data_IF_599104720782
#
_entry.id   IF_599104720782
#
_cell.length_a   1.000
_cell.length_b   1.000
_cell.length_c   1.000
_cell.angle_alpha   90.00
_cell.angle_beta   90.00
_cell.angle_gamma   90.00
#
_symmetry.space_group_name_H-M   'P 1'
#
loop_
_entity.id
_entity.type
_entity.pdbx_description
1 polymer ?
#
# COMPACT_ATOMS: atom_id res chain seq x y z
N UNK A 1 -13.55 -14.89 1.66
CA UNK A 1 -12.44 -14.62 0.51
C UNK A 1 -12.18 -13.67 1.19
N UNK A 2 -10.33 -13.64 1.30
CA UNK A 2 -9.78 -12.13 1.52
C UNK A 2 -9.33 -11.29 0.03
N UNK A 3 -8.99 -10.05 0.77
CA UNK A 3 -8.39 -9.19 -0.68
C UNK A 3 -7.39 -8.45 -0.43
N UNK A 4 -7.20 -7.75 -1.13
CA UNK A 4 -5.50 -6.81 -1.76
C UNK A 4 -5.98 -5.75 -2.54
N UNK A 5 -6.56 -4.45 -2.22
CA UNK A 5 -6.52 -3.36 -3.06
C UNK A 5 -5.35 -2.69 -3.43
N UNK A 6 -4.69 -2.85 -4.05
CA UNK A 6 -3.17 -2.22 -4.54
C UNK A 6 -3.54 -0.35 -5.36
N UNK A 7 -2.77 0.48 -4.19
CA UNK A 7 -3.47 1.86 -5.11
C UNK A 7 -2.03 1.97 -5.15
N UNK A 8 -1.92 2.13 -6.79
CA UNK A 8 -0.64 2.32 -7.80
C UNK A 8 -1.21 4.17 -8.10
N UNK A 9 -1.97 5.23 -7.61
CA UNK A 9 -2.11 6.72 -8.38
C UNK A 9 -1.38 7.62 -8.50
N UNK A 10 -0.19 7.51 -8.08
CA UNK A 10 1.08 8.35 -7.95
C UNK A 10 1.57 9.25 -8.65
N UNK A 11 1.29 10.44 -9.38
CA UNK A 11 1.88 10.96 -10.57
C UNK A 11 3.63 10.54 -10.46
N UNK A 12 4.16 10.09 -9.85
CA UNK A 12 5.63 10.26 -9.83
C UNK A 12 6.44 11.27 -9.91
N UNK A 13 5.92 12.85 -9.81
CA UNK A 13 6.85 13.83 -9.81
C UNK A 13 7.94 13.82 -9.62
N UNK A 14 8.44 13.43 -8.42
CA UNK A 14 9.31 13.59 -7.64
C UNK A 14 10.61 12.85 -8.14
N UNK A 15 10.77 11.93 -9.60
CA UNK A 15 11.33 10.98 -9.90
C UNK A 15 11.99 11.88 -11.30
N UNK A 16 11.70 12.76 -11.81
CA UNK A 16 12.47 13.45 -12.79
C UNK A 16 11.83 12.59 -14.24
N UNK A 17 11.39 12.13 -14.30
CA UNK A 17 11.18 11.51 -15.45
C UNK A 17 9.25 11.07 -16.14
N UNK A 18 9.25 11.31 -17.17
CA UNK A 18 7.60 11.07 -17.85
C UNK A 18 7.23 9.62 -17.51
N UNK A 19 7.88 8.99 -16.81
CA UNK A 19 7.02 7.55 -16.92
C UNK A 19 6.53 7.51 -15.17
N UNK A 20 5.06 7.16 -14.90
CA UNK A 20 5.20 6.93 -13.68
C UNK A 20 5.90 5.93 -12.86
N UNK A 21 6.23 6.13 -11.59
CA UNK A 21 7.25 5.46 -10.71
C UNK A 21 6.95 3.81 -10.71
N UNK A 22 5.47 3.40 -10.58
CA UNK A 22 5.14 2.19 -10.42
C UNK A 22 5.18 1.30 -11.79
N UNK A 23 5.52 1.78 -12.89
CA UNK A 23 5.86 1.29 -14.26
C UNK A 23 7.49 1.40 -14.89
N UNK A 24 8.44 1.90 -13.91
CA UNK A 24 9.74 2.01 -13.59
C UNK A 24 10.32 0.64 -13.63
N UNK A 25 11.34 0.09 -14.32
CA UNK A 25 11.68 -1.60 -14.15
C UNK A 25 13.15 -1.37 -12.94
N UNK A 26 12.75 -2.59 -12.49
CA UNK A 26 13.54 -3.17 -11.17
C UNK A 26 13.79 -4.67 -11.43
N UNK A 27 15.11 -5.22 -11.82
CA UNK A 27 15.19 -6.15 -12.01
C UNK A 27 14.67 -6.90 -13.51
N UNK A 28 14.85 -6.08 -14.44
CA UNK A 28 14.16 -6.13 -15.75
C UNK A 28 12.35 -6.07 -16.36
N UNK A 29 11.73 -5.98 -15.15
CA UNK A 29 10.01 -5.70 -14.54
C UNK A 29 9.40 -4.53 -13.87
N UNK A 30 8.32 -4.41 -14.54
CA UNK A 30 7.81 -2.94 -13.83
C UNK A 30 7.63 -3.17 -12.36
N UNK A 31 7.90 -2.61 -11.18
CA UNK A 31 7.64 -2.45 -9.75
C UNK A 31 6.22 -2.80 -9.56
N UNK A 32 5.24 -2.25 -10.39
CA UNK A 32 4.15 -2.95 -9.88
C UNK A 32 3.57 -4.31 -9.91
N UNK A 33 4.48 -5.20 -10.99
CA UNK A 33 4.49 -6.50 -11.38
C UNK A 33 4.98 -7.36 -10.37
N UNK A 34 5.86 -6.56 -9.82
CA UNK A 34 6.63 -7.20 -8.57
C UNK A 34 5.55 -7.59 -7.40
N UNK A 35 5.08 -6.28 -6.90
CA UNK A 35 4.12 -5.86 -6.02
C UNK A 35 2.93 -6.86 -6.12
N UNK A 36 2.15 -6.96 -7.32
CA UNK A 36 0.99 -7.73 -7.71
C UNK A 36 1.54 -9.39 -7.15
N UNK A 37 2.68 -9.71 -7.88
CA UNK A 37 3.75 -11.27 -7.81
C UNK A 37 3.41 -11.00 -6.25
N UNK A 38 3.84 -10.27 -5.42
CA UNK A 38 4.21 -10.50 -4.07
C UNK A 38 2.57 -11.33 -2.56
N UNK A 39 1.90 -10.22 -3.37
CA UNK A 39 0.37 -11.02 -2.94
C UNK A 39 0.36 -11.86 -3.32
N UNK A 40 0.06 -12.49 -4.49
CA UNK A 40 -0.42 -13.67 -5.48
C UNK A 40 0.71 -14.73 -4.71
N UNK A 41 2.19 -15.01 -4.51
CA UNK A 41 2.88 -15.77 -3.74
C UNK A 41 2.24 -15.88 -2.72
N UNK A 42 1.74 -14.75 -1.69
CA UNK A 42 1.51 -15.37 -0.55
C UNK A 42 0.18 -16.14 -0.56
N UNK A 43 -0.91 -15.56 -1.49
CA UNK A 43 -2.05 -16.32 -1.73
C UNK A 43 -2.55 -16.22 -2.67
N UNK A 44 -2.68 -17.45 -3.51
CA UNK A 44 -3.10 -17.50 -5.26
C UNK A 44 -4.65 -17.55 -5.09
N UNK A 45 -5.27 -17.63 -4.19
CA UNK A 45 -7.08 -17.19 -4.13
C UNK A 45 -6.77 -16.04 -3.59
N UNK A 46 -6.08 -15.07 -3.33
CA UNK A 46 -6.40 -13.34 -2.93
C UNK A 46 -6.94 -12.80 -4.05
N UNK A 47 -8.63 -12.01 -3.73
CA UNK A 47 -8.93 -11.18 -4.57
C UNK A 47 -7.82 -10.04 -5.11
N UNK A 48 -7.16 -9.81 -6.27
CA UNK A 48 -6.47 -8.64 -6.52
C UNK A 48 -7.32 -7.93 -6.95
N UNK A 49 -7.24 -6.30 -6.30
CA UNK A 49 -8.09 -4.99 -6.74
C UNK A 49 -6.90 -3.92 -7.11
N UNK A 50 -6.61 -3.19 -8.14
CA UNK A 50 -6.01 -2.96 -8.60
C UNK A 50 -6.17 -1.22 -8.95
N UNK A 51 -6.02 -0.37 -8.33
CA UNK A 51 -6.29 1.05 -8.43
C UNK A 51 -5.82 1.89 -9.59
N UNK A 52 -5.50 2.22 -10.15
CA UNK A 52 -4.79 3.03 -11.61
C UNK A 52 -5.84 4.44 -11.61
N UNK A 53 -5.17 5.31 -12.06
CA UNK A 53 -5.28 6.17 -12.90
C UNK A 53 -6.06 6.15 -14.18
N UNK A 54 -6.82 6.58 -14.43
CA UNK A 54 -8.09 6.00 -15.85
C UNK A 54 -6.69 6.12 -17.22
N UNK A 55 -6.21 7.45 -17.24
CA UNK A 55 -4.62 7.31 -18.10
C UNK A 55 -3.86 6.64 -18.32
N UNK A 56 -3.72 5.86 -17.28
CA UNK A 56 -2.63 5.07 -17.05
C UNK A 56 -2.67 3.52 -17.50
N UNK A 57 -4.29 3.26 -17.52
CA UNK A 57 -4.85 1.54 -17.17
C UNK A 57 -4.92 1.02 -18.79
N UNK A 58 -4.63 1.92 -20.13
CA UNK A 58 -4.21 1.03 -21.13
C UNK A 58 -2.25 1.00 -21.52
N UNK A 59 -1.74 2.03 -20.92
CA UNK A 59 -0.21 1.42 -20.65
C UNK A 59 -0.43 0.41 -19.84
N UNK A 60 -0.84 -0.13 -18.98
CA UNK A 60 -0.33 -1.15 -17.91
C UNK A 60 -1.42 -2.42 -18.59
N UNK A 61 -2.18 -1.99 -19.47
CA UNK A 61 -2.49 -3.41 -20.27
C UNK A 61 -1.63 -3.97 -21.28
N UNK A 62 -0.65 -2.70 -22.26
CA UNK A 62 0.10 -3.09 -22.98
C UNK A 62 1.42 -4.03 -22.35
N UNK A 63 1.47 -3.16 -20.98
CA UNK A 63 3.06 -3.77 -20.49
C UNK A 63 2.73 -5.27 -19.77
N UNK A 64 1.10 -5.52 -19.59
CA UNK A 64 0.68 -7.08 -19.17
C UNK A 64 1.24 -8.14 -20.38
N UNK A 65 0.69 -7.42 -21.53
CA UNK A 65 0.76 -8.18 -22.68
C UNK A 65 2.48 -7.82 -23.17
N UNK A 66 3.33 -7.49 -22.74
CA UNK A 66 4.54 -7.04 -23.14
C UNK A 66 5.46 -8.44 -22.43
N UNK A 67 4.91 -8.37 -20.85
CA UNK A 67 5.61 -9.05 -20.06
C UNK A 67 4.97 -10.68 -19.96
N UNK A 68 4.11 -10.73 -21.01
CA UNK A 68 3.41 -12.25 -20.37
C UNK A 68 2.77 -12.36 -19.00
N UNK A 69 1.99 -11.01 -18.45
CA UNK A 69 1.78 -11.38 -17.01
C UNK A 69 0.27 -11.35 -16.48
N UNK A 70 0.06 -12.77 -16.43
CA UNK A 70 -1.15 -13.18 -16.16
C UNK A 70 -1.86 -13.70 -15.12
N UNK A 71 -1.33 -12.85 -13.85
CA UNK A 71 -1.97 -13.11 -12.74
C UNK A 71 -3.02 -11.95 -13.04
N UNK A 72 -4.34 -12.87 -12.46
CA UNK A 72 -5.97 -11.85 -12.52
C UNK A 72 -5.69 -11.06 -12.04
N UNK A 73 -6.47 -9.92 -12.20
CA UNK A 73 -6.78 -8.94 -10.97
C UNK A 73 -7.64 -7.58 -11.82
N UNK A 74 -8.48 -7.29 -10.68
CA UNK A 74 -9.27 -6.52 -11.07
C UNK A 74 -8.94 -5.00 -11.26
N UNK A 75 -8.65 -4.41 -12.45
CA UNK A 75 -8.56 -2.52 -12.39
C UNK A 75 -9.78 -1.97 -12.15
N UNK A 76 -9.46 -0.65 -11.58
CA UNK A 76 -10.66 0.13 -11.37
C UNK A 76 -9.93 1.93 -11.41
N UNK A 77 -10.83 2.49 -11.67
CA UNK A 77 -9.94 3.91 -11.55
C UNK A 77 -9.62 4.41 -10.16
N UNK A 78 -8.28 5.36 -10.40
CA UNK A 78 -7.77 6.20 -9.66
C UNK A 78 -8.61 7.19 -9.05
N UNK A 79 -8.82 7.56 -7.76
CA UNK A 79 -9.19 9.07 -7.70
C UNK A 79 -8.92 10.28 -7.47
N UNK A 80 -9.47 11.67 -7.13
CA UNK A 80 -8.72 12.45 -6.95
C UNK A 80 -7.71 13.09 -5.77
N UNK A 81 -7.51 11.94 -4.83
CA UNK A 81 -6.79 11.66 -3.80
C UNK A 81 -6.43 10.31 -3.35
N UNK A 82 -5.55 10.03 -2.35
CA UNK A 82 -4.91 9.08 -1.74
C UNK A 82 -6.31 8.38 -1.67
N UNK A 83 -7.33 8.71 -0.31
CA UNK A 83 -8.57 8.27 0.03
C UNK A 83 -9.57 8.26 -1.32
N UNK A 84 -9.85 9.00 -1.98
CA UNK A 84 -11.04 8.71 -3.34
C UNK A 84 -10.22 7.28 -4.05
N UNK A 85 -9.17 7.03 -4.03
CA UNK A 85 -8.84 5.98 -4.93
C UNK A 85 -8.83 4.76 -3.90
N UNK A 86 -8.17 4.62 -2.75
CA UNK A 86 -9.17 3.39 -1.64
C UNK A 86 -10.22 3.47 -1.70
N UNK A 87 -11.66 4.21 -1.68
CA UNK A 87 -12.56 4.49 -1.79
C UNK A 87 -12.87 3.70 -3.07
N UNK A 88 -12.45 4.03 -3.78
CA UNK A 88 -12.78 3.28 -5.31
C UNK A 88 -12.74 1.90 -4.93
N UNK A 89 -11.20 1.01 -4.55
CA UNK A 89 -10.90 -0.11 -4.37
C UNK A 89 -11.96 -0.81 -3.33
N UNK A 90 -12.31 -0.16 -2.78
CA UNK A 90 -13.01 -0.39 -1.47
C UNK A 90 -14.78 -0.95 -2.50
N UNK A 91 -14.82 0.37 -3.07
CA UNK A 91 -16.26 -0.15 -3.71
C UNK A 91 -16.16 -1.30 -4.64
N UNK A 92 -15.11 -1.45 -5.57
CA UNK A 92 -15.19 -2.62 -6.13
C UNK A 92 -15.15 -3.93 -5.29
N UNK A 93 -15.54 -4.08 -4.25
CA UNK A 93 -15.54 -5.41 -3.36
C UNK A 93 -16.64 -5.49 -3.73
N UNK A 94 -17.23 -7.30 -3.65
CA UNK A 94 -18.69 -7.91 -3.50
C UNK A 94 -19.04 -7.27 -2.69
N UNK A 95 -20.66 -6.94 -2.43
CA UNK A 95 -21.63 -6.67 -1.72
C UNK A 95 -21.57 -7.52 -0.34
N UNK A 96 -21.37 -8.96 -1.11
CA UNK A 96 -21.27 -10.03 0.28
C UNK A 96 -19.94 -10.97 0.51
N UNK A 97 -18.96 -9.75 0.37
CA UNK A 97 -17.90 -9.80 0.70
C UNK A 97 -17.90 -10.39 2.37
N UNK A 98 -16.81 -10.80 2.48
CA UNK A 98 -16.55 -11.28 3.94
C UNK A 98 -14.98 -11.78 3.89
N UNK A 99 -14.38 -11.43 5.27
CA UNK A 99 -12.81 -12.03 5.74
C UNK A 99 -12.12 -10.65 5.62
N UNK A 100 -11.16 -10.12 5.32
CA UNK A 100 -9.47 -9.65 5.33
C UNK A 100 -9.71 -8.96 4.20
N UNK A 101 -9.35 -7.35 4.38
CA UNK A 101 -8.72 -6.98 3.39
C UNK A 101 -8.11 -6.04 3.57
N UNK A 102 -6.57 -6.14 2.53
CA UNK A 102 -5.58 -5.02 2.55
C UNK A 102 -5.53 -4.44 1.57
N UNK A 103 -5.03 -2.55 2.15
CA UNK A 103 -4.55 -1.92 1.28
C UNK A 103 -3.27 -1.76 1.44
N UNK A 104 -2.81 -1.70 0.40
CA UNK A 104 -1.31 -1.51 -0.39
C UNK A 104 -0.79 -0.41 -1.26
N UNK A 105 0.37 -0.15 -0.96
CA UNK A 105 1.20 0.96 -2.06
C UNK A 105 1.69 0.06 -3.03
N UNK A 106 1.48 0.22 -4.51
CA UNK A 106 1.70 -0.58 -5.36
C UNK A 106 3.34 -0.06 -5.92
N UNK A 107 3.55 0.93 -5.01
CA UNK A 107 5.23 1.06 -5.10
C UNK A 107 6.07 0.41 -4.11
N UNK A 108 5.31 -0.62 -3.38
CA UNK A 108 6.35 -1.56 -2.72
C UNK A 108 6.73 -2.71 -2.64
N UNK A 109 7.56 -3.38 -3.55
CA UNK A 109 7.61 -4.53 -3.84
C UNK A 109 8.14 -5.62 -3.63
N UNK A 110 8.25 -5.43 -2.00
CA UNK A 110 9.03 -5.75 -0.94
C UNK A 110 8.55 -6.86 0.30
N UNK A 111 7.21 -6.28 0.33
CA UNK A 111 6.94 -6.42 1.44
C UNK A 111 7.01 -8.27 1.69
N UNK A 112 7.61 -8.64 2.50
CA UNK A 112 7.35 -10.19 3.12
C UNK A 112 6.18 -10.76 3.43
N UNK A 113 5.99 -12.11 2.91
CA UNK A 113 4.53 -13.50 3.26
C UNK A 113 4.26 -12.78 4.55
N UNK A 114 5.81 -12.92 5.48
CA UNK A 114 5.33 -13.02 7.06
C UNK A 114 4.68 -11.70 7.59
N UNK A 115 4.95 -10.55 6.85
CA UNK A 115 4.10 -9.01 6.98
C UNK A 115 3.02 -8.90 6.79
N UNK A 116 3.00 -9.44 5.47
CA UNK A 116 1.27 -9.85 4.52
C UNK A 116 0.55 -10.91 6.07
N UNK A 117 0.95 -11.85 6.25
CA UNK A 117 0.35 -12.93 7.55
C UNK A 117 0.14 -12.08 8.52
N UNK A 118 1.07 -11.45 9.44
CA UNK A 118 0.74 -10.74 10.33
C UNK A 118 0.12 -9.77 10.64
N UNK A 119 -0.34 -8.98 9.08
CA UNK A 119 -1.33 -7.68 9.32
C UNK A 119 -3.01 -8.29 9.14
N UNK A 120 -2.56 -9.50 8.06
CA UNK A 120 -3.97 -10.03 7.56
C UNK A 120 -4.88 -10.73 8.93
N UNK A 121 -3.76 -11.81 9.38
CA UNK A 121 -4.21 -12.58 11.23
C UNK A 121 -4.67 -11.91 12.21
N UNK A 122 -3.94 -10.33 12.15
CA UNK A 122 -4.09 -9.35 13.56
C UNK A 122 -5.47 -8.53 13.61
N UNK A 123 -5.54 -8.47 11.69
CA UNK A 123 -7.01 -7.43 11.12
C UNK A 123 -8.36 -8.70 11.50
N UNK A 124 -7.85 -10.15 11.13
CA UNK A 124 -8.80 -10.93 11.42
C UNK A 124 -9.39 -11.12 12.74
N UNK A 125 -8.71 -10.86 13.82
CA UNK A 125 -8.60 -10.79 15.38
C UNK A 125 -9.18 -9.80 15.75
N UNK A 126 -8.64 -8.35 15.04
CA UNK A 126 -9.02 -7.47 16.24
C UNK A 126 -9.46 -6.14 15.17
N UNK A 127 -10.14 -6.78 13.88
CA UNK A 127 -10.77 -5.73 13.06
C UNK A 127 -10.12 -4.80 12.31
N UNK A 128 -8.33 -4.55 12.71
CA UNK A 128 -7.69 -3.27 12.12
C UNK A 128 -5.94 -3.86 12.03
N UNK A 129 -5.34 -3.83 10.95
CA UNK A 129 -3.80 -3.78 11.07
C UNK A 129 -3.44 -3.31 10.14
N UNK A 130 -1.80 -2.75 11.27
CA UNK A 130 -0.96 -2.01 10.25
C UNK A 130 0.12 -2.72 10.73
N UNK A 131 1.78 -2.89 9.71
CA UNK A 131 2.65 -3.18 9.86
C UNK A 131 3.55 -1.46 10.00
N UNK A 132 4.38 -1.85 11.16
CA UNK A 132 5.52 -0.65 12.00
C UNK A 132 6.71 -0.90 11.79
N UNK A 133 7.53 0.33 12.05
CA UNK A 133 9.09 -0.23 12.26
C UNK A 133 9.34 0.67 13.50
N UNK A 134 10.42 0.30 14.05
CA UNK A 134 11.23 1.09 14.83
C UNK A 134 11.82 2.63 14.35
N UNK A 135 11.46 3.74 14.82
CA UNK A 135 12.67 4.70 14.31
C UNK A 135 14.25 4.63 14.92
N UNK A 136 14.79 4.59 13.61
CA UNK A 136 16.21 4.76 13.94
C UNK A 136 16.78 5.87 14.08
N UNK A 137 16.76 7.08 13.46
CA UNK A 137 17.29 8.17 13.42
C UNK A 137 16.36 9.00 14.90
N UNK A 138 17.52 10.40 15.23
CA UNK A 138 17.13 11.31 16.65
C UNK A 138 15.82 11.53 15.84
N UNK A 139 14.47 12.06 16.38
CA UNK A 139 13.62 12.53 15.64
C UNK A 139 13.19 14.10 16.16
N UNK A 140 12.99 15.07 15.78
CA UNK A 140 12.90 16.12 16.22
C UNK A 140 11.79 16.89 15.66
N UNK A 141 11.09 17.66 16.66
CA UNK A 141 9.93 18.30 16.37
C UNK A 141 10.20 19.62 15.92
N UNK A 142 9.52 19.91 14.71
CA UNK A 142 9.59 21.36 14.49
C UNK A 142 9.00 22.08 14.70
N UNK A 143 8.92 23.25 15.07
CA UNK A 143 8.34 24.63 15.72
C UNK A 143 8.97 25.95 14.94
N UNK A 144 8.15 27.04 15.23
CA UNK A 144 8.51 28.48 14.36
C UNK A 144 9.51 28.84 14.78
N UNK A 145 9.94 28.53 15.84
CA UNK A 145 11.48 29.08 16.82
C UNK A 145 12.43 27.86 16.99
N UNK A 146 12.38 27.02 15.63
CA UNK A 146 13.40 26.05 15.45
C UNK A 146 13.14 24.26 15.98
N UNK A 147 12.29 24.08 17.00
CA UNK A 147 12.14 22.47 17.56
C UNK A 147 12.71 21.99 18.95
N UNK A 148 12.82 20.41 19.30
CA UNK A 148 13.35 20.11 20.16
C UNK A 148 13.26 18.43 19.41
N UNK A 149 14.38 17.74 20.19
CA UNK A 149 14.43 16.25 19.90
C UNK A 149 13.03 15.78 21.10
N UNK A 150 12.30 15.12 20.51
CA UNK A 150 11.78 14.08 21.13
C UNK A 150 11.93 13.07 21.26
N UNK A 151 11.28 11.83 22.09
CA UNK A 151 11.66 9.97 22.39
C UNK A 151 11.58 9.76 21.20
N UNK A 152 11.77 9.05 20.43
CA UNK A 152 11.85 8.28 19.05
C UNK A 152 11.21 6.92 19.62
N UNK A 153 11.39 6.65 20.63
CA UNK A 153 10.65 5.11 21.17
C UNK A 153 9.38 5.33 21.14
N UNK A 154 8.13 6.03 21.65
CA UNK A 154 7.25 6.73 21.35
C UNK A 154 6.56 6.74 19.82
N UNK A 155 7.67 6.75 18.51
CA UNK A 155 6.85 6.89 17.08
C UNK A 155 7.58 5.30 16.59
N UNK A 156 6.85 5.34 15.76
CA UNK A 156 7.24 4.25 14.29
C UNK A 156 6.66 4.73 13.13
N UNK A 157 7.70 3.87 12.57
CA UNK A 157 6.90 4.17 10.82
C UNK A 157 5.96 3.71 10.42
N UNK A 158 5.09 3.75 9.73
CA UNK A 158 3.67 2.73 8.96
C UNK A 158 4.09 2.36 7.91
N UNK A 159 4.25 1.10 7.59
CA UNK A 159 4.50 0.33 6.38
C UNK A 159 2.83 0.13 5.99
N UNK A 160 2.71 -0.23 4.52
CA UNK A 160 1.45 -1.36 4.42
C UNK A 160 1.64 -2.62 3.49
N UNK A 161 0.96 -3.63 3.66
CA UNK A 161 -0.66 -3.51 3.55
C UNK A 161 -1.36 -3.34 4.73
N UNK A 162 -2.41 -2.26 5.02
CA UNK A 162 -2.88 -2.09 6.01
C UNK A 162 -4.20 -3.08 5.80
N UNK A 163 -4.54 -3.44 6.34
CA UNK A 163 -5.51 -4.93 6.74
C UNK A 163 -6.63 -4.64 7.75
N UNK A 164 -8.02 -4.50 7.49
CA UNK A 164 -8.60 -4.49 7.76
C UNK A 164 -10.17 -5.70 7.63
N UNK A 165 -10.69 -5.32 8.85
CA UNK A 165 -12.43 -6.62 8.52
C UNK A 165 -13.16 -5.65 7.00
N UNK A 166 -13.21 -6.86 6.29
CA UNK A 166 -14.47 -5.89 5.06
C UNK A 166 -15.60 -4.75 5.53
N UNK A 167 -16.39 -5.25 6.28
CA UNK A 167 -16.97 -4.24 6.66
C UNK A 167 -17.08 -3.16 6.99
N UNK A 168 -16.21 -3.40 8.54
CA UNK A 168 -15.71 -2.19 8.82
C UNK A 168 -15.24 -1.39 8.18
N UNK A 169 -14.25 -1.90 6.97
CA UNK A 169 -13.35 -1.02 5.97
C UNK A 169 -14.26 -0.20 4.93
N UNK A 170 -15.79 -0.71 4.98
CA UNK A 170 -16.61 -0.21 4.32
C UNK A 170 -17.09 0.59 4.56
N UNK A 171 -18.06 0.77 6.24
CA UNK A 171 -18.51 1.53 6.61
C UNK A 171 -17.20 2.69 7.02
N UNK A 172 -16.08 2.34 6.86
CA UNK A 172 -14.90 3.55 7.36
C UNK A 172 -15.02 4.88 6.13
N UNK A 173 -15.00 4.34 4.93
CA UNK A 173 -15.31 4.87 4.11
C UNK A 173 -16.32 5.29 3.18
N UNK A 174 -17.31 5.26 4.14
CA UNK A 174 -19.00 5.98 3.70
C UNK A 174 -19.03 7.62 4.47
N UNK A 175 -17.72 7.97 5.33
CA UNK A 175 -17.13 9.27 6.15
C UNK A 175 -16.78 10.32 4.53
N UNK A 176 -17.45 11.25 4.79
CA UNK A 176 -17.14 12.68 3.80
C UNK A 176 -14.99 12.70 3.87
N UNK A 177 -14.33 12.82 3.09
CA UNK A 177 -12.96 13.27 3.12
C UNK A 177 -13.07 13.86 3.89
N UNK A 178 -11.34 13.73 4.59
CA UNK A 178 -10.79 14.83 5.28
C UNK A 178 -9.34 14.83 5.53
N UNK A 179 -8.92 16.14 5.26
CA UNK A 179 -7.43 16.40 5.31
C UNK A 179 -6.67 15.55 6.45
N UNK A 180 -7.28 15.41 7.07
CA UNK A 180 -6.39 15.12 8.62
C UNK A 180 -6.46 12.95 8.18
N UNK A 181 -7.26 12.73 6.61
CA UNK A 181 -6.78 11.43 6.48
C UNK A 181 -5.74 11.27 5.54
N UNK A 182 -4.60 11.25 6.43
CA UNK A 182 -2.97 10.40 6.18
C UNK A 182 -3.04 9.42 5.71
N UNK A 183 -3.88 8.06 5.48
CA UNK A 183 -3.60 6.66 5.17
C UNK A 183 -4.85 5.81 5.72
N UNK A 184 -5.17 4.92 5.29
CA UNK A 184 -6.09 3.80 5.37
C UNK A 184 -6.50 3.81 6.72
N UNK A 185 -5.52 3.77 7.51
CA UNK A 185 -5.87 3.35 9.10
C UNK A 185 -6.56 4.79 9.93
N UNK A 186 -6.54 5.82 9.40
CA UNK A 186 -6.78 7.31 9.98
C UNK A 186 -8.19 7.25 9.36
N UNK A 187 -8.64 6.98 8.30
CA UNK A 187 -10.32 6.79 8.26
C UNK A 187 -10.75 5.91 9.25
N UNK A 188 -10.32 4.74 9.62
CA UNK A 188 -10.48 3.54 10.46
C UNK A 188 -10.78 4.39 11.70
N UNK A 189 -9.61 4.89 12.08
CA UNK A 189 -9.37 5.45 13.51
C UNK A 189 -10.46 6.61 13.94
N UNK A 190 -10.48 7.28 12.61
CA UNK A 190 -12.07 8.49 13.14
C UNK A 190 -12.85 8.10 13.12
N UNK A 191 -12.87 6.73 13.12
CA UNK A 191 -14.56 6.15 13.86
C UNK A 191 -14.60 5.82 15.07
N UNK A 192 -13.52 6.06 15.85
CA UNK A 192 -13.06 5.56 17.23
C UNK A 192 -12.73 4.29 17.11
N UNK A 193 -12.11 3.55 15.83
CA UNK A 193 -11.97 1.90 15.93
C UNK A 193 -9.93 2.30 16.33
N UNK A 194 -9.82 1.24 17.21
CA UNK A 194 -7.87 0.93 17.48
C UNK A 194 -7.75 0.55 16.42
N UNK A 195 -6.62 0.82 16.01
CA UNK A 195 -5.33 0.11 15.06
C UNK A 195 -4.73 -1.09 15.75
N UNK A 196 -4.45 -2.48 15.21
CA UNK A 196 -3.12 -3.07 15.94
C UNK A 196 -2.24 -2.67 15.32
N UNK A 197 -0.73 -3.02 15.68
CA UNK A 197 0.19 -2.49 15.31
C UNK A 197 1.24 -3.63 15.83
N UNK A 198 1.78 -4.34 14.17
CA UNK A 198 2.51 -5.78 14.04
C UNK A 198 3.73 -5.40 12.98
N UNK A 199 4.56 -5.95 13.40
CA UNK A 199 5.97 -5.88 13.18
C UNK A 199 6.13 -6.19 11.26
N UNK A 200 6.45 -4.73 11.27
CA UNK A 200 6.62 -4.85 9.53
C UNK A 200 8.05 -5.69 9.40
N UNK A 201 8.60 -5.28 7.97
CA UNK A 201 10.13 -5.97 7.11
C UNK A 201 10.88 -4.54 6.90
N UNK A 202 12.11 -4.28 7.16
CA UNK A 202 12.57 -3.54 6.23
C UNK A 202 12.94 -2.98 5.09
N UNK A 203 13.22 -4.30 4.25
CA UNK A 203 12.97 -4.65 2.73
C UNK A 203 12.15 -4.03 2.00
N UNK A 204 10.61 -3.56 2.81
CA UNK A 204 9.08 -3.15 2.56
C UNK A 204 9.40 -1.44 2.33
N UNK A 205 10.54 -1.30 1.44
CA UNK A 205 10.33 0.72 1.21
C UNK A 205 9.27 0.78 0.47
N UNK A 206 8.88 2.01 0.52
CA UNK A 206 8.24 2.86 -0.70
C UNK A 206 9.09 3.59 -1.59
N UNK A 207 8.91 3.32 -2.79
CA UNK A 207 9.76 3.35 -3.72
C UNK A 207 9.48 5.14 -4.22
N UNK A 208 10.32 5.63 -3.85
CA UNK A 208 9.90 7.51 -4.09
C UNK A 208 11.04 8.53 -4.77
N UNK A 209 12.19 7.99 -4.93
CA UNK A 209 13.15 8.64 -5.26
C UNK A 209 14.34 7.89 -6.25
N UNK A 210 15.07 8.16 -6.96
CA UNK A 210 15.84 7.32 -7.96
C UNK A 210 16.92 6.61 -7.16
N UNK A 211 17.27 7.22 -5.63
CA UNK A 211 18.06 6.34 -4.91
C UNK A 211 16.68 5.13 -4.54
N UNK A 212 15.86 5.25 -4.28
CA UNK A 212 15.11 3.88 -3.65
C UNK A 212 15.21 2.97 -5.14
N UNK A 213 15.14 3.23 -6.30
CA UNK A 213 15.48 2.09 -7.59
C UNK A 213 16.88 1.55 -7.62
N UNK A 214 17.85 1.98 -7.03
CA UNK A 214 19.04 1.54 -6.63
C UNK A 214 18.98 0.75 -5.57
N UNK A 215 18.70 0.46 -4.65
CA UNK A 215 18.17 -0.11 -3.83
C UNK A 215 17.17 -1.30 -4.10
N UNK A 216 16.51 -0.99 -4.59
CA UNK A 216 15.25 -1.53 -5.32
C UNK A 216 16.31 -3.19 -6.34
N UNK A 217 16.87 -2.65 -7.03
CA UNK A 217 17.98 -3.52 -7.97
C UNK A 217 18.34 -4.41 -7.27
N UNK A 218 19.36 -4.21 -6.17
CA UNK A 218 19.76 -4.62 -4.80
C UNK A 218 19.12 -6.05 -4.17
N UNK A 219 17.91 -5.50 -3.63
CA UNK A 219 17.13 -5.93 -2.98
C UNK A 219 16.67 -7.35 -4.07
N UNK A 220 16.49 -6.95 -5.40
CA UNK A 220 15.93 -7.98 -6.37
C UNK A 220 16.85 -9.10 -6.84
N UNK A 221 18.33 -8.63 -6.03
CA UNK A 221 19.23 -9.63 -6.28
C UNK A 221 19.60 -10.50 -5.61
N UNK A 222 18.86 -10.14 -4.31
CA UNK A 222 18.87 -11.15 -3.32
C UNK A 222 17.91 -12.16 -2.94
N UNK A 223 16.85 -11.96 -3.10
CA UNK A 223 15.54 -12.78 -3.34
C UNK A 223 15.62 -13.78 -5.04
#
# INVERSE_FOLDING_TARGET
MDYIIIVAGGKGLRMGGDLPKQFLPIAGKPVLMHTIERFYQYNPELGIILVLPREQQDYWRQLCVKYHFSIYHKVVDGGATRFHSSQNGVSALPDDANGVVGIHDGVRPFVSEETIARCFEAARKHGAALPVLPVIDTLRRVTDDGGYNVQRNNFRTVQTPQAFDIQLLKQAFRQPYSDAFTDDASVVEAMGHKVTMVDGNRENIKLTTPFDLLLADIISKKN
#
